data_IF_168347631392
#
_entry.id   IF_168347631392
#
_cell.length_a   1.000
_cell.length_b   1.000
_cell.length_c   1.000
_cell.angle_alpha   90.00
_cell.angle_beta   90.00
_cell.angle_gamma   90.00
#
_symmetry.space_group_name_H-M   'P 1'
#
loop_
_entity.id
_entity.type
_entity.pdbx_description
1 polymer ?
#
# COMPACT_ATOMS: atom_id res chain seq x y z
N UNK A 1 -10.60 0.55 -1.64
CA UNK A 1 -10.45 -0.32 -0.47
C UNK A 1 -11.45 -0.84 -0.55
N UNK A 2 -12.83 -0.02 -0.08
CA UNK A 2 -14.49 -0.72 -0.18
C UNK A 2 -14.60 -1.36 -1.05
N UNK A 3 -14.61 -1.32 -2.65
CA UNK A 3 -14.93 -1.81 -3.71
C UNK A 3 -13.87 -3.39 -3.94
N UNK A 4 -12.63 -3.37 -3.07
CA UNK A 4 -11.55 -4.25 -3.22
C UNK A 4 -12.03 -5.53 -1.63
N UNK A 5 -12.76 -4.67 -1.14
CA UNK A 5 -13.29 -5.86 0.14
C UNK A 5 -14.87 -6.46 -0.57
N UNK A 6 -15.58 -5.78 -1.22
CA UNK A 6 -16.96 -6.18 -1.90
C UNK A 6 -16.59 -7.43 -3.15
N UNK A 7 -15.44 -6.71 -3.49
CA UNK A 7 -15.01 -8.20 -4.84
C UNK A 7 -13.88 -9.32 -4.34
N UNK A 8 -13.56 -9.27 -2.91
CA UNK A 8 -12.87 -10.47 -2.19
C UNK A 8 -11.81 -10.00 -2.40
N UNK A 9 -11.26 -9.17 -3.07
CA UNK A 9 -9.27 -8.93 -3.26
C UNK A 9 -9.21 -8.61 -2.04
N UNK A 10 -9.24 -7.35 -1.19
CA UNK A 10 -8.92 -7.36 0.47
C UNK A 10 -9.92 -7.96 1.28
N UNK A 11 -9.10 -8.54 2.47
CA UNK A 11 -9.57 -9.24 3.64
C UNK A 11 -10.72 -8.45 4.64
N UNK A 12 -11.67 -8.73 4.72
CA UNK A 12 -13.41 -8.24 5.17
C UNK A 12 -12.95 -7.07 6.95
N UNK A 13 -11.65 -7.85 7.49
CA UNK A 13 -11.60 -7.11 8.72
C UNK A 13 -10.47 -5.85 8.54
N UNK A 14 -10.22 -5.26 6.80
CA UNK A 14 -9.20 -3.78 6.67
C UNK A 14 -10.42 -3.15 7.18
N UNK A 15 -9.97 -1.95 7.76
CA UNK A 15 -11.32 -0.82 7.81
C UNK A 15 -10.77 -0.09 6.97
N UNK A 16 -11.71 0.62 6.01
CA UNK A 16 -11.13 1.03 4.66
C UNK A 16 -10.75 2.84 5.05
N UNK A 17 -11.02 3.43 6.14
CA UNK A 17 -11.15 4.33 6.32
C UNK A 17 -9.68 4.83 6.88
N UNK A 18 -8.87 3.92 8.08
CA UNK A 18 -7.56 3.68 8.53
C UNK A 18 -6.67 3.75 7.29
N UNK A 19 -7.24 2.50 6.37
CA UNK A 19 -6.51 2.06 4.92
C UNK A 19 -5.80 3.20 4.33
N UNK A 20 -7.20 4.13 3.91
CA UNK A 20 -7.06 5.10 3.19
C UNK A 20 -6.18 6.06 3.88
N UNK A 21 -6.16 6.72 5.03
CA UNK A 21 -5.44 7.73 5.77
C UNK A 21 -3.61 7.07 5.32
N UNK A 22 -3.64 5.88 5.80
CA UNK A 22 -2.11 5.27 6.02
C UNK A 22 -1.44 5.17 4.57
N UNK A 23 -2.55 5.10 3.28
CA UNK A 23 -1.95 5.12 1.85
C UNK A 23 -1.76 6.36 1.67
N UNK A 24 -2.59 7.62 2.28
CA UNK A 24 -2.23 9.18 1.71
C UNK A 24 -1.18 9.16 1.82
N UNK A 25 -1.12 8.69 3.81
CA UNK A 25 0.30 9.44 4.64
C UNK A 25 1.50 8.61 3.97
N UNK A 26 1.41 7.59 3.28
CA UNK A 26 2.42 7.07 2.43
C UNK A 26 2.99 7.85 1.13
N UNK A 27 1.76 7.93 0.27
CA UNK A 27 2.31 8.65 -0.72
C UNK A 27 2.53 10.26 -0.85
N UNK A 28 2.48 10.72 0.72
CA UNK A 28 2.79 12.35 1.35
C UNK A 28 4.39 11.80 1.06
N UNK A 29 4.96 10.82 2.75
CA UNK A 29 6.26 11.15 2.28
C UNK A 29 6.93 10.03 1.35
N UNK A 30 6.77 9.73 0.37
CA UNK A 30 7.28 9.49 -0.99
C UNK A 30 7.32 10.81 -1.89
N UNK A 31 6.66 11.48 -1.77
CA UNK A 31 6.66 12.67 -2.58
C UNK A 31 7.67 13.91 -2.09
N UNK A 32 7.58 13.77 -0.28
CA UNK A 32 8.56 14.82 0.24
C UNK A 32 9.91 14.18 -0.13
N UNK A 33 10.35 12.75 -0.06
CA UNK A 33 11.88 11.76 -0.68
C UNK A 33 12.11 12.49 -1.69
N UNK A 34 11.07 12.65 -3.35
CA UNK A 34 11.43 13.10 -4.73
C UNK A 34 11.45 14.73 -4.40
N UNK A 35 10.99 15.10 -3.54
CA UNK A 35 11.51 16.80 -3.75
C UNK A 35 12.84 17.12 -2.74
N UNK A 36 12.71 16.15 -1.81
CA UNK A 36 14.47 16.69 -1.45
C UNK A 36 15.60 15.72 -2.56
N UNK A 37 15.23 14.89 -2.96
CA UNK A 37 16.65 14.60 -4.12
C UNK A 37 16.64 15.75 -5.43
N UNK A 38 15.78 16.67 -5.42
CA UNK A 38 16.21 17.88 -6.13
C UNK A 38 15.94 17.69 -7.52
N UNK A 39 15.87 16.20 -7.87
CA UNK A 39 15.43 16.42 -9.54
C UNK A 39 14.10 16.47 -10.06
N UNK A 40 13.41 16.56 -9.21
CA UNK A 40 11.50 16.54 -8.99
C UNK A 40 11.32 15.19 -10.07
N UNK A 41 12.20 14.30 -10.36
CA UNK A 41 11.83 12.95 -10.55
C UNK A 41 12.34 11.65 -9.75
N UNK A 42 11.27 10.75 -9.96
CA UNK A 42 11.49 9.26 -8.69
C UNK A 42 12.78 8.46 -9.00
N UNK A 43 14.10 9.14 -8.12
CA UNK A 43 15.08 8.51 -7.88
C UNK A 43 14.86 6.83 -8.59
N UNK A 44 15.67 6.09 -8.65
CA UNK A 44 15.89 4.59 -9.02
C UNK A 44 15.38 3.83 -7.43
N UNK A 45 16.03 4.77 -6.33
CA UNK A 45 16.35 4.21 -5.49
C UNK A 45 14.82 4.68 -4.72
N UNK A 46 14.18 5.83 -4.36
CA UNK A 46 12.97 6.20 -4.27
C UNK A 46 11.92 5.07 -4.65
N UNK A 47 11.92 4.75 -5.99
CA UNK A 47 11.05 3.81 -6.70
C UNK A 47 11.06 2.62 -6.09
N UNK A 48 12.41 1.95 -5.72
CA UNK A 48 12.52 0.57 -5.11
C UNK A 48 11.63 0.71 -3.45
N UNK A 49 12.25 2.11 -3.08
CA UNK A 49 11.18 1.77 -1.26
C UNK A 49 9.66 1.91 -1.62
N UNK A 50 9.14 2.30 -2.66
CA UNK A 50 7.83 2.46 -3.03
C UNK A 50 7.56 1.42 -3.19
N UNK A 51 8.03 0.44 -3.89
CA UNK A 51 7.64 -0.74 -4.24
C UNK A 51 7.50 -1.78 -3.34
N UNK A 52 8.79 -2.04 -2.44
CA UNK A 52 8.66 -2.73 -1.18
C UNK A 52 7.53 -2.55 -0.28
N UNK A 53 7.14 -1.29 -0.47
CA UNK A 53 6.03 -0.89 0.88
C UNK A 53 4.75 -1.11 0.26
N UNK A 54 4.25 -0.84 -1.38
CA UNK A 54 2.96 -1.59 -1.87
C UNK A 54 3.21 -2.74 -1.51
N UNK A 55 4.32 -3.72 -1.93
CA UNK A 55 3.97 -5.12 -1.48
C UNK A 55 4.01 -5.27 -0.30
N UNK A 56 4.57 -4.40 0.82
CA UNK A 56 3.86 -4.55 2.09
C UNK A 56 2.62 -4.65 2.38
N UNK A 57 2.09 -3.38 1.97
CA UNK A 57 0.98 -3.22 2.14
C UNK A 57 -0.31 -4.14 1.10
N UNK A 58 0.03 -4.62 0.37
CA UNK A 58 -0.85 -5.91 -0.70
C UNK A 58 -0.77 -6.87 -0.02
N UNK A 59 0.47 -7.03 0.51
CA UNK A 59 0.48 -8.72 1.50
C UNK A 59 -0.21 -8.67 2.44
N UNK A 60 -0.60 -7.26 3.61
CA UNK A 60 -0.98 -6.82 4.59
C UNK A 60 -2.44 -7.31 4.16
N UNK A 61 -3.24 -6.32 3.39
CA UNK A 61 -4.48 -6.33 3.01
C UNK A 61 -5.32 -7.26 2.25
N UNK A 62 -4.16 -8.39 1.68
CA UNK A 62 -4.84 -9.22 0.21
C UNK A 62 -5.40 -10.31 1.29
N UNK A 63 -6.62 -10.62 0.85
CA UNK A 63 -7.26 -11.97 1.71
C UNK A 63 -6.29 -13.07 1.28
N UNK A 64 -6.06 -13.62 2.65
CA UNK A 64 -5.29 -14.78 2.38
C UNK A 64 -6.35 -15.75 2.39
N UNK A 65 -6.00 -16.58 1.32
CA UNK A 65 -7.07 -18.00 0.95
C UNK A 65 -6.55 -18.19 2.16
N UNK A 66 -7.20 -18.61 3.90
CA UNK A 66 -7.46 -19.45 4.38
C UNK A 66 -7.48 -20.75 4.00
N UNK A 67 -6.45 -21.39 3.41
CA UNK A 67 -6.49 -23.18 3.68
C UNK A 67 -7.07 -23.23 4.65
N UNK A 68 -8.51 -23.55 4.83
CA UNK A 68 -9.34 -24.50 5.59
C UNK A 68 -8.55 -25.75 5.83
N UNK A 69 -7.49 -26.28 5.19
CA UNK A 69 -7.11 -27.62 5.82
C UNK A 69 -6.71 -28.09 6.98
N UNK A 70 -7.53 -28.77 7.78
CA UNK A 70 -7.88 -29.65 8.92
C UNK A 70 -8.15 -29.34 10.12
#
# INVERSE_FOLDING_TARGET
>A
VRQGIERGDIAPWVDPSLAARLITAFLLALGDAVRESGSGNLTEEARKKFYSMVDILEKGMRRREQDDRS
#
